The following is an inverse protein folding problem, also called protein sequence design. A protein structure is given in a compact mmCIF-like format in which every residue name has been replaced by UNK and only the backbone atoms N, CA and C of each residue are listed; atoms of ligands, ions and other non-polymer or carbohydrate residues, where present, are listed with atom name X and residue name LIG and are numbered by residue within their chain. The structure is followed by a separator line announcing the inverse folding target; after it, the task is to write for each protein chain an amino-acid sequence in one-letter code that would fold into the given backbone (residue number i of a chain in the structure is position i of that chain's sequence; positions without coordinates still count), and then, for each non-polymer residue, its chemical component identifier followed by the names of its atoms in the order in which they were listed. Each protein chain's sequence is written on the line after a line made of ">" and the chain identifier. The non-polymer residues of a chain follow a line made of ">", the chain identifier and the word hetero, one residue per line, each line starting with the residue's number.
data_IF_310387537608
#
_entry.id   IF_310387537608
#
_cell.length_a   1.000
_cell.length_b   1.000
_cell.length_c   1.000
_cell.angle_alpha   90.00
_cell.angle_beta   90.00
_cell.angle_gamma   90.00
#
_symmetry.space_group_name_H-M   'P 1'
#
loop_
_entity.id
_entity.type
_entity.pdbx_description
1 polymer ?
#
# COMPACT_ATOMS: atom_id res chain seq x y z
N UNK A 1 -3.04 -18.23 6.31
CA UNK A 1 -3.37 -16.83 6.55
C UNK A 1 -3.40 -16.44 4.70
N UNK A 2 -4.17 -15.86 3.84
CA UNK A 2 -4.36 -15.42 3.16
C UNK A 2 -5.43 -14.45 2.44
N UNK A 3 -5.17 -14.01 1.06
CA UNK A 3 -6.55 -13.21 0.72
C UNK A 3 -7.54 -14.62 0.58
N UNK A 4 -8.78 -13.65 1.15
CA UNK A 4 -10.32 -14.93 1.41
C UNK A 4 -10.66 -14.26 0.01
N UNK A 5 -10.62 -13.30 -0.47
CA UNK A 5 -11.35 -12.54 -1.72
C UNK A 5 -10.87 -10.84 -1.79
N UNK A 6 -11.07 -10.19 -3.37
CA UNK A 6 -10.54 -9.20 -3.64
C UNK A 6 -11.35 -8.84 -4.53
N UNK A 7 -11.92 -7.50 -4.67
CA UNK A 7 -12.00 -7.23 -6.51
C UNK A 7 -11.59 -5.54 -6.47
N UNK A 8 -10.90 -5.50 -7.97
CA UNK A 8 -10.70 -4.16 -8.15
C UNK A 8 -10.89 -3.44 -9.67
N UNK A 9 -10.67 -2.61 -10.24
CA UNK A 9 -10.68 -2.10 -11.39
C UNK A 9 -11.87 -2.47 -12.00
N UNK A 10 -12.94 -2.91 -11.61
CA UNK A 10 -13.96 -3.43 -12.40
C UNK A 10 -13.84 -4.83 -13.52
N UNK A 11 -12.96 -5.38 -13.39
CA UNK A 11 -12.48 -6.50 -14.50
C UNK A 11 -12.37 -8.03 -13.40
N UNK A 12 -11.62 -7.68 -12.29
CA UNK A 12 -11.38 -9.09 -11.77
C UNK A 12 -11.90 -8.95 -10.51
N UNK A 13 -12.78 -10.12 -9.80
CA UNK A 13 -13.05 -10.60 -8.82
C UNK A 13 -12.49 -11.97 -8.39
N UNK A 14 -11.81 -11.59 -7.28
CA UNK A 14 -10.45 -13.42 -7.06
C UNK A 14 -11.44 -13.53 -5.39
N UNK A 15 -11.83 -15.23 -5.27
CA UNK A 15 -12.29 -15.34 -4.13
C UNK A 15 -11.99 -16.61 -3.58
N UNK A 16 -11.39 -16.96 -2.41
CA UNK A 16 -10.94 -18.51 -2.27
C UNK A 16 -12.42 -19.42 -1.78
N UNK A 17 -12.78 -20.14 -2.89
CA UNK A 17 -13.63 -21.17 -3.00
C UNK A 17 -14.48 -21.93 -1.51
N UNK A 18 -13.68 -21.65 -0.62
CA UNK A 18 -14.66 -21.71 0.70
C UNK A 18 -15.27 -21.09 1.50
N UNK A 19 -15.54 -20.02 1.23
CA UNK A 19 -16.05 -18.94 1.33
C UNK A 19 -17.74 -19.38 1.17
N UNK A 20 -18.50 -19.26 1.66
CA UNK A 20 -20.37 -19.22 1.61
C UNK A 20 -20.57 -17.95 2.34
N UNK A 21 -22.27 -18.02 2.13
CA UNK A 21 -22.85 -16.52 2.97
C UNK A 21 -22.93 -17.21 4.56
N UNK A 22 -23.25 -18.52 4.86
CA UNK A 22 -22.84 -19.14 6.12
C UNK A 22 -21.71 -18.97 6.93
N UNK A 23 -19.92 -18.76 6.32
CA UNK A 23 -18.88 -18.57 7.05
C UNK A 23 -18.96 -17.13 7.80
N UNK A 24 -18.89 -17.51 8.88
CA UNK A 24 -18.35 -16.79 10.09
C UNK A 24 -16.88 -16.71 9.89
N UNK A 25 -16.22 -15.41 10.03
CA UNK A 25 -14.94 -14.98 9.58
C UNK A 25 -14.48 -14.21 11.05
N UNK A 26 -13.66 -14.83 11.68
CA UNK A 26 -13.69 -14.79 13.38
C UNK A 26 -12.71 -13.69 13.45
N UNK A 27 -11.42 -13.76 12.84
CA UNK A 27 -10.27 -13.40 12.55
C UNK A 27 -10.16 -12.70 10.98
N UNK A 28 -9.80 -11.35 11.05
CA UNK A 28 -9.06 -11.22 9.50
C UNK A 28 -8.87 -9.43 9.45
N UNK A 29 -8.74 -8.89 8.00
CA UNK A 29 -8.90 -7.73 7.88
C UNK A 29 -9.57 -7.53 6.54
N UNK A 30 -9.99 -5.95 6.27
CA UNK A 30 -10.94 -5.32 5.14
C UNK A 30 -9.62 -4.15 4.58
N UNK A 31 -9.87 -4.11 3.41
CA UNK A 31 -8.88 -3.22 3.19
C UNK A 31 -9.29 -2.61 1.77
N UNK A 32 -9.75 -1.21 1.93
CA UNK A 32 -10.79 -0.30 1.02
C UNK A 32 -9.33 0.53 0.79
N UNK A 33 -8.86 0.73 -0.97
CA UNK A 33 -8.02 1.80 -1.05
C UNK A 33 -8.87 2.86 -2.09
N UNK A 34 -8.88 3.43 -2.32
CA UNK A 34 -9.70 4.73 -2.90
C UNK A 34 -9.38 6.16 -3.19
N UNK A 35 -9.65 6.89 -4.21
CA UNK A 35 -9.47 8.42 -4.16
C UNK A 35 -9.72 8.94 -3.01
N UNK A 36 -9.34 10.42 -2.96
CA UNK A 36 -9.80 11.29 -1.67
C UNK A 36 -10.73 11.86 -2.13
N UNK A 37 -12.23 11.17 -1.19
CA UNK A 37 -13.27 12.24 -1.54
C UNK A 37 -13.23 13.62 -1.38
N UNK A 38 -13.51 14.78 -2.49
CA UNK A 38 -13.10 15.99 -2.74
C UNK A 38 -14.22 16.46 -2.19
N UNK A 39 -16.00 16.29 -1.83
CA UNK A 39 -16.68 16.68 -1.18
C UNK A 39 -16.84 16.94 0.14
N UNK A 40 -17.52 18.17 0.20
CA UNK A 40 -17.96 18.50 2.11
C UNK A 40 -19.32 18.28 2.49
N UNK A 41 -19.65 16.81 1.64
CA UNK A 41 -20.82 15.70 2.42
C UNK A 41 -19.79 14.56 3.24
N UNK A 42 -20.74 14.11 3.62
CA UNK A 42 -20.36 12.92 3.55
C UNK A 42 -20.87 11.59 2.89
N UNK A 43 -19.60 10.95 2.33
CA UNK A 43 -19.83 10.24 1.14
C UNK A 43 -19.80 8.56 1.80
N UNK A 44 -20.78 7.64 1.40
CA UNK A 44 -20.58 6.34 1.34
C UNK A 44 -19.73 5.28 0.53
N UNK A 45 -18.50 5.18 0.63
CA UNK A 45 -18.01 4.44 0.08
C UNK A 45 -18.08 3.10 -0.45
N UNK A 46 -18.75 2.45 0.82
CA UNK A 46 -19.10 0.96 0.50
C UNK A 46 -20.36 0.82 1.52
N UNK A 47 -21.99 0.19 1.19
CA UNK A 47 -22.73 -0.82 1.46
C UNK A 47 -23.37 -1.67 1.45
N UNK A 48 -22.94 -2.55 1.95
CA UNK A 48 -24.54 -3.52 1.66
C UNK A 48 -24.44 -4.33 2.40
N UNK A 49 -25.88 -5.01 2.55
CA UNK A 49 -26.48 -5.27 3.15
C UNK A 49 -27.27 -7.05 2.65
N UNK A 50 -27.45 -7.68 3.76
CA UNK A 50 -27.80 -9.18 3.57
C UNK A 50 -29.10 -9.46 4.57
N UNK A 51 -30.01 -9.93 4.23
CA UNK A 51 -30.98 -10.36 5.52
C UNK A 51 -30.97 -11.94 5.46
N UNK A 52 -29.85 -12.74 4.45
CA UNK A 52 -29.14 -13.84 4.62
C UNK A 52 -28.28 -14.55 4.49
N UNK A 53 -27.69 -15.60 5.76
CA UNK A 53 -28.54 -16.30 6.62
C UNK A 53 -28.96 -15.55 8.16
N UNK A 54 -28.25 -14.51 8.14
CA UNK A 54 -28.70 -13.61 9.08
C UNK A 54 -28.75 -12.13 9.10
N UNK A 55 -29.09 -11.13 9.32
CA UNK A 55 -29.79 -9.87 8.78
C UNK A 55 -28.40 -9.28 9.14
N UNK A 56 -27.60 -8.40 8.26
CA UNK A 56 -26.34 -8.07 8.74
C UNK A 56 -25.82 -6.74 7.53
N UNK A 57 -25.28 -6.08 7.87
CA UNK A 57 -24.93 -4.41 7.11
C UNK A 57 -23.34 -4.45 7.65
N UNK A 58 -23.00 -4.06 6.34
CA UNK A 58 -21.67 -3.47 6.58
C UNK A 58 -21.61 -1.94 5.73
N UNK A 59 -21.39 -0.70 6.74
CA UNK A 59 -20.93 0.45 6.08
C UNK A 59 -19.71 1.21 5.98
N UNK A 60 -19.32 2.00 4.97
CA UNK A 60 -18.07 2.50 5.09
C UNK A 60 -18.25 4.04 4.51
N UNK A 61 -18.41 4.84 5.41
CA UNK A 61 -18.10 5.88 5.07
C UNK A 61 -17.48 7.41 5.39
N UNK A 62 -16.93 8.45 4.52
CA UNK A 62 -16.48 9.20 4.62
C UNK A 62 -16.76 10.44 5.05
N UNK A 63 -16.37 11.33 6.24
CA UNK A 63 -17.41 12.11 6.75
C UNK A 63 -16.32 13.27 6.90
N UNK A 64 -16.93 14.34 6.32
CA UNK A 64 -15.72 15.42 5.59
C UNK A 64 -15.27 16.37 7.38
N UNK A 65 -14.11 16.48 8.32
CA UNK A 65 -14.43 17.20 8.98
C UNK A 65 -13.20 15.92 10.03
N UNK A 66 -14.58 15.10 10.16
CA UNK A 66 -14.01 13.82 11.30
C UNK A 66 -13.23 12.62 10.66
N UNK A 67 -13.25 12.01 9.52
CA UNK A 67 -12.96 10.95 9.15
C UNK A 67 -13.22 10.08 8.64
N UNK A 68 -13.16 8.52 8.82
CA UNK A 68 -13.60 7.36 8.08
C UNK A 68 -14.59 7.19 9.46
N UNK A 69 -15.79 6.40 9.03
CA UNK A 69 -16.85 5.68 9.64
C UNK A 69 -17.09 4.07 8.97
N UNK A 70 -16.94 3.11 10.26
CA UNK A 70 -16.95 2.19 9.84
C UNK A 70 -18.71 1.38 10.59
N UNK A 71 -19.45 0.90 10.19
CA UNK A 71 -20.39 0.21 10.82
C UNK A 71 -20.55 -1.36 10.50
N UNK A 72 -20.75 -2.37 11.43
CA UNK A 72 -21.13 -4.00 10.57
C UNK A 72 -22.13 -3.66 11.94
N UNK A 73 -23.02 -4.38 11.38
CA UNK A 73 -24.21 -5.18 11.93
C UNK A 73 -24.81 -6.85 11.63
N UNK A 74 -24.83 -8.11 12.70
CA UNK A 74 -24.96 -8.93 12.21
C UNK A 74 -25.75 -9.65 13.53
N UNK A 75 -26.45 -10.20 13.22
CA UNK A 75 -27.62 -11.24 14.64
C UNK A 75 -28.29 -10.19 15.10
N UNK A 76 -28.10 -8.96 15.54
CA UNK A 76 -28.10 -7.95 16.20
C UNK A 76 -27.23 -7.57 17.35
N UNK A 77 -25.88 -8.03 16.77
CA UNK A 77 -24.50 -7.57 17.44
C UNK A 77 -24.47 -5.68 16.35
N UNK A 78 -23.67 -4.83 17.17
CA UNK A 78 -23.21 -3.48 16.34
C UNK A 78 -21.80 -3.30 16.88
N UNK A 79 -21.30 -3.26 15.95
CA UNK A 79 -20.13 -2.38 16.02
C UNK A 79 -19.85 -1.47 15.30
N UNK A 80 -19.12 -0.01 15.76
CA UNK A 80 -19.26 1.08 15.42
C UNK A 80 -17.19 1.16 15.57
N UNK A 81 -16.73 1.66 14.59
CA UNK A 81 -15.42 2.73 14.60
C UNK A 81 -15.61 3.71 13.89
N UNK A 82 -15.05 4.60 14.26
CA UNK A 82 -14.27 5.66 13.66
C UNK A 82 -12.90 6.12 13.89
N UNK A 83 -11.95 6.61 13.12
CA UNK A 83 -11.19 6.67 12.81
C UNK A 83 -11.08 8.39 12.10
N UNK A 84 -10.38 9.72 13.34
CA UNK A 84 -10.17 10.97 12.90
C UNK A 84 -9.25 11.30 12.15
N UNK A 85 -9.21 11.75 10.87
CA UNK A 85 -8.41 11.74 9.87
C UNK A 85 -8.52 12.90 9.58
N UNK A 86 -7.21 14.10 9.46
CA UNK A 86 -6.75 15.37 8.62
C UNK A 86 -6.33 15.11 7.45
N UNK A 87 -7.57 15.42 6.27
CA UNK A 87 -6.99 15.07 4.97
C UNK A 87 -5.57 16.15 4.35
N UNK A 88 -4.18 15.80 4.20
CA UNK A 88 -3.40 15.67 3.82
C UNK A 88 -3.08 16.21 2.16
N UNK A 89 -3.35 17.43 2.23
CA UNK A 89 -3.19 18.16 0.86
C UNK A 89 -2.24 17.68 -0.14
N UNK A 90 -1.41 17.01 0.15
CA UNK A 90 -0.23 15.90 -0.89
C UNK A 90 -0.83 14.54 -1.44
N UNK A 91 -1.91 14.30 -0.96
CA UNK A 91 -2.12 12.79 -1.63
C UNK A 91 -3.64 12.54 -2.33
N UNK A 92 -3.81 11.84 -3.07
CA UNK A 92 -4.84 11.58 -3.85
C UNK A 92 -5.54 10.05 -3.50
N UNK A 93 -5.29 9.46 -2.70
CA UNK A 93 -5.78 8.57 -2.43
C UNK A 93 -5.33 8.17 -1.24
N UNK A 94 -6.12 7.43 -0.74
CA UNK A 94 -5.56 6.60 0.96
C UNK A 94 -6.36 4.91 1.20
N UNK A 95 -5.42 4.34 1.57
CA UNK A 95 -5.96 2.97 2.51
C UNK A 95 -6.56 3.07 3.56
N UNK A 96 -7.58 2.67 3.73
CA UNK A 96 -8.23 1.97 4.92
C UNK A 96 -8.36 0.69 5.25
N UNK A 97 -7.45 0.04 6.37
CA UNK A 97 -7.50 -1.09 6.60
C UNK A 97 -8.00 -1.22 8.00
N UNK A 98 -9.56 -2.46 8.54
CA UNK A 98 -9.69 -2.50 9.28
C UNK A 98 -9.12 -4.37 9.69
N UNK A 99 -8.41 -4.32 10.92
CA UNK A 99 -7.96 -5.51 11.30
C UNK A 99 -9.34 -5.79 12.40
N UNK A 100 -10.01 -7.01 12.72
CA UNK A 100 -10.67 -7.77 13.93
C UNK A 100 -9.89 -9.10 14.30
N UNK A 101 -10.50 -9.28 15.39
CA UNK A 101 -10.53 -10.11 15.86
C UNK A 101 -11.30 -10.22 17.34
N UNK A 102 -12.60 -10.98 16.77
CA UNK A 102 -14.01 -11.27 17.45
C UNK A 102 -14.11 -12.06 18.67
N UNK A 103 -12.85 -13.01 18.82
CA UNK A 103 -12.39 -14.06 20.23
C UNK A 103 -11.91 -13.13 20.79
N UNK A 104 -11.32 -11.97 20.93
CA UNK A 104 -10.92 -11.45 22.03
C UNK A 104 -11.69 -10.30 22.27
N UNK A 105 -12.22 -9.61 21.10
CA UNK A 105 -13.11 -8.56 20.73
C UNK A 105 -11.96 -7.21 20.44
N UNK A 106 -10.50 -7.48 19.96
CA UNK A 106 -10.13 -6.23 19.62
C UNK A 106 -9.87 -6.17 18.24
N UNK A 107 -9.45 -4.95 18.04
CA UNK A 107 -8.96 -4.81 16.38
C UNK A 107 -8.35 -3.68 16.52
N UNK A 108 -8.07 -2.78 14.91
CA UNK A 108 -6.89 -1.69 14.72
C UNK A 108 -7.87 -1.46 13.82
N UNK A 109 -8.39 0.14 13.27
CA UNK A 109 -8.82 0.62 12.34
C UNK A 109 -7.27 1.37 12.19
N UNK A 110 -7.17 1.44 10.76
CA UNK A 110 -5.53 2.59 10.17
C UNK A 110 -5.99 2.74 9.17
N UNK A 111 -5.64 4.13 8.78
CA UNK A 111 -5.31 5.05 7.42
C UNK A 111 -3.79 5.18 7.20
N UNK A 112 -3.56 4.79 5.79
CA UNK A 112 -2.66 5.04 5.18
C UNK A 112 -2.74 6.17 4.10
N UNK A 113 -1.77 7.22 3.05
CA UNK A 113 -1.67 7.72 2.09
C UNK A 113 -0.67 7.11 1.38
N UNK A 114 -1.11 5.97 0.25
CA UNK A 114 -0.03 5.71 -0.79
C UNK A 114 0.93 6.68 -1.23
N UNK A 115 2.00 6.64 -1.31
CA UNK A 115 2.90 8.06 -1.43
C UNK A 115 3.15 8.84 -0.84
N UNK A 116 2.17 8.91 0.52
CA UNK A 116 3.06 9.61 1.46
C UNK A 116 3.37 8.83 2.90
N UNK A 117 3.68 8.76 4.17
CA UNK A 117 4.50 8.26 4.94
C UNK A 117 3.04 8.18 6.26
N UNK A 118 2.26 9.30 5.85
CA UNK A 118 1.42 9.26 6.94
C UNK A 118 0.35 8.01 7.18
N UNK A 119 1.18 8.11 9.03
CA UNK A 119 0.12 6.54 8.94
C UNK A 119 -0.97 6.66 10.50
N UNK A 120 -2.09 6.72 10.31
CA UNK A 120 -3.24 6.92 11.24
C UNK A 120 -3.58 5.82 11.75
N UNK A 121 -3.83 5.16 13.14
CA UNK A 121 -4.30 3.99 13.61
C UNK A 121 -5.36 4.61 15.27
N UNK A 122 -6.49 3.79 15.45
CA UNK A 122 -7.60 3.68 15.99
C UNK A 122 -7.42 2.53 16.59
N UNK A 123 -6.97 1.92 17.85
CA UNK A 123 -7.08 0.57 18.71
C UNK A 123 -8.68 0.67 19.09
N UNK A 124 -9.42 -0.63 18.99
CA UNK A 124 -10.58 -0.98 18.49
C UNK A 124 -11.11 -1.77 19.58
N UNK A 125 -12.11 -1.85 20.24
CA UNK A 125 -12.87 -3.20 20.92
C UNK A 125 -14.23 -3.22 20.72
N UNK A 126 -14.86 -4.30 21.23
CA UNK A 126 -16.11 -4.61 21.10
C UNK A 126 -16.31 -5.38 19.67
N UNK A 127 -14.76 -5.53 18.68
CA UNK A 127 -15.33 -6.36 16.98
C UNK A 127 -15.96 -7.52 17.02
N UNK A 128 -16.70 -7.35 16.13
CA UNK A 128 -17.46 -8.61 15.11
C UNK A 128 -17.08 -9.66 14.51
N UNK A 129 -17.52 -11.02 14.34
CA UNK A 129 -17.44 -11.47 13.36
C UNK A 129 -17.89 -11.37 12.29
N UNK A 130 -17.15 -11.49 11.18
CA UNK A 130 -17.37 -10.79 9.77
C UNK A 130 -18.35 -12.34 8.93
N UNK A 131 -19.84 -11.64 8.41
CA UNK A 131 -20.37 -12.82 7.50
C UNK A 131 -19.30 -13.38 5.80
N UNK A 132 -20.17 -14.13 6.09
CA UNK A 132 -19.39 -14.44 4.25
C UNK A 132 -20.45 -13.68 3.38
N UNK A 133 -21.68 -13.60 3.53
CA UNK A 133 -22.57 -13.27 3.19
C UNK A 133 -22.57 -11.52 2.68
N UNK A 134 -21.37 -10.42 3.70
CA UNK A 134 -21.41 -9.53 3.75
C UNK A 134 -19.74 -9.51 2.85
N UNK A 135 -18.84 -10.27 2.74
CA UNK A 135 -18.11 -10.17 1.96
C UNK A 135 -18.03 -10.39 0.71
N UNK A 136 -18.84 -11.76 0.39
CA UNK A 136 -19.56 -11.41 -1.20
C UNK A 136 -20.11 -10.54 -1.64
N UNK A 137 -21.02 -9.72 -0.95
CA UNK A 137 -22.12 -8.92 -0.86
C UNK A 137 -21.01 -7.39 -1.84
N UNK A 138 -20.17 -7.29 -0.81
CA UNK A 138 -19.39 -6.94 -0.75
C UNK A 138 -17.92 -6.60 -2.36
N UNK A 139 -17.79 -7.84 -3.01
CA UNK A 139 -17.24 -8.08 -3.91
C UNK A 139 -18.57 -7.72 -5.45
N UNK A 140 -19.90 -7.93 -4.93
CA UNK A 140 -21.04 -7.79 -6.03
C UNK A 140 -21.02 -6.26 -6.48
N UNK A 141 -21.22 -5.74 -5.56
CA UNK A 141 -21.28 -3.99 -4.98
C UNK A 141 -20.12 -3.62 -6.06
N UNK A 142 -18.94 -3.72 -6.22
CA UNK A 142 -17.62 -3.74 -6.82
C UNK A 142 -17.84 -3.66 -8.48
N UNK A 143 -18.78 -4.81 -8.21
CA UNK A 143 -19.52 -5.70 -9.86
C UNK A 143 -20.09 -4.34 -10.58
N UNK A 144 -21.45 -3.93 -9.57
CA UNK A 144 -22.21 -3.21 -10.33
C UNK A 144 -22.54 -1.65 -10.36
N UNK A 145 -21.35 -1.42 -9.61
CA UNK A 145 -20.87 0.24 -9.15
C UNK A 145 -20.46 0.88 -10.58
N UNK A 146 -21.60 2.07 -10.70
CA UNK A 146 -21.34 3.10 -11.53
C UNK A 146 -19.94 3.41 -11.64
N UNK A 147 -19.77 4.57 -12.52
CA UNK A 147 -18.89 5.16 -13.00
C UNK A 147 -18.26 6.32 -11.62
N UNK A 148 -19.17 6.17 -10.80
CA UNK A 148 -19.35 6.98 -9.23
C UNK A 148 -18.72 6.46 -8.36
N UNK A 149 -18.79 5.09 -7.99
CA UNK A 149 -17.87 4.85 -7.08
C UNK A 149 -16.25 4.33 -7.28
N UNK A 150 -15.47 4.90 -6.97
CA UNK A 150 -14.09 5.06 -7.56
C UNK A 150 -13.46 4.36 -6.70
N UNK A 151 -13.76 3.21 -6.75
CA UNK A 151 -12.64 2.29 -5.57
C UNK A 151 -11.19 1.58 -5.92
N UNK A 152 -10.47 1.92 -5.67
CA UNK A 152 -9.57 1.22 -6.62
C UNK A 152 -9.38 -0.19 -6.38
N UNK A 153 -9.25 -0.28 -5.21
CA UNK A 153 -10.20 -2.31 -4.92
C UNK A 153 -10.18 -2.13 -3.44
N UNK A 154 -10.62 -3.03 -3.40
CA UNK A 154 -11.54 -3.81 -2.01
C UNK A 154 -10.94 -5.41 -1.81
N UNK A 155 -10.27 -5.54 -0.44
CA UNK A 155 -10.29 -7.02 -0.16
C UNK A 155 -10.45 -7.38 1.35
N UNK A 156 -10.24 -8.84 1.29
CA UNK A 156 -10.81 -9.61 2.46
C UNK A 156 -9.55 -10.77 2.80
N UNK A 157 -8.71 -10.25 3.99
CA UNK A 157 -7.84 -11.02 4.09
C UNK A 157 -7.96 -12.08 5.58
N UNK A 158 -7.75 -13.51 5.63
CA UNK A 158 -7.82 -14.34 6.71
C UNK A 158 -6.59 -13.92 7.51
N UNK A 159 -7.05 -13.46 8.75
CA UNK A 159 -6.12 -12.69 9.70
C UNK A 159 -5.38 -11.50 9.69
N UNK A 160 -5.41 -11.35 10.96
CA UNK A 160 -5.01 -9.14 10.67
C UNK A 160 -3.92 -9.13 9.73
N UNK A 161 -3.70 -7.86 8.96
CA UNK A 161 -2.80 -7.54 8.04
C UNK A 161 -1.60 -6.61 8.88
N UNK A 162 -0.34 -6.31 8.51
CA UNK A 162 0.04 -5.17 8.84
C UNK A 162 0.37 -3.89 8.24
N UNK A 163 -0.40 -3.16 9.09
CA UNK A 163 0.02 -1.67 8.34
C UNK A 163 1.56 -0.97 8.19
N UNK A 164 1.57 0.06 7.58
CA UNK A 164 2.54 1.23 7.39
C UNK A 164 3.62 0.86 6.67
N UNK A 165 5.02 0.94 6.41
CA UNK A 165 5.81 0.56 5.88
C UNK A 165 6.08 -0.80 4.97
N UNK A 166 5.58 -0.54 3.42
CA UNK A 166 5.36 -1.48 2.76
C UNK A 166 6.34 -2.30 1.91
N UNK A 167 6.75 -3.01 1.57
CA UNK A 167 7.06 -3.23 0.08
C UNK A 167 6.66 -3.16 -1.13
N UNK A 168 7.72 -3.11 -1.95
CA UNK A 168 7.01 -2.43 -3.08
C UNK A 168 8.00 -2.72 -4.55
N UNK A 169 9.09 -3.95 -4.21
CA UNK A 169 9.79 -4.73 -5.25
C UNK A 169 9.64 -5.65 -5.85
N UNK A 170 9.41 -5.89 -6.92
CA UNK A 170 9.37 -7.43 -7.88
C UNK A 170 10.49 -8.80 -7.20
N UNK A 171 10.17 -9.83 -6.67
CA UNK A 171 11.40 -10.98 -6.91
C UNK A 171 12.33 -10.87 -7.71
N UNK A 172 12.25 -10.47 -8.36
CA UNK A 172 13.64 -10.73 -9.74
C UNK A 172 14.38 -9.53 -9.52
N UNK A 173 13.58 -7.96 -9.12
CA UNK A 173 14.70 -6.92 -8.95
C UNK A 173 15.98 -7.15 -8.83
N UNK A 174 16.86 -6.61 -9.95
CA UNK A 174 17.98 -7.32 -9.71
C UNK A 174 19.12 -5.82 -9.08
N UNK A 175 19.37 -6.27 -7.91
CA UNK A 175 19.98 -4.82 -6.65
C UNK A 175 21.61 -5.13 -6.89
N UNK A 176 22.32 -3.96 -6.60
CA UNK A 176 23.83 -4.02 -7.03
C UNK A 176 24.58 -4.36 -5.87
N UNK A 177 25.07 -5.00 -5.45
CA UNK A 177 25.93 -5.66 -4.67
C UNK A 177 27.56 -5.32 -4.70
N UNK A 178 28.03 -5.56 -3.50
CA UNK A 178 29.94 -5.99 -4.08
C UNK A 178 30.31 -6.81 -4.84
N UNK A 179 29.65 -7.67 -4.93
CA UNK A 179 29.80 -9.26 -5.82
C UNK A 179 28.98 -8.56 -7.01
N UNK A 180 28.32 -7.72 -7.26
CA UNK A 180 27.38 -7.71 -8.89
C UNK A 180 25.60 -8.04 -8.45
N UNK A 181 25.10 -8.17 -9.62
CA UNK A 181 23.67 -7.82 -9.42
C UNK A 181 23.37 -9.29 -9.04
N UNK A 182 22.53 -8.90 -7.36
CA UNK A 182 21.56 -10.18 -7.25
C UNK A 182 19.99 -10.13 -7.38
N UNK A 183 18.94 -10.85 -6.82
CA UNK A 183 17.78 -11.07 -6.69
C UNK A 183 17.96 -9.72 -5.59
N UNK A 184 16.62 -8.91 -5.21
CA UNK A 184 16.05 -8.70 -3.93
C UNK A 184 15.67 -10.03 -3.33
N UNK A 185 14.83 -11.16 -3.97
CA UNK A 185 14.04 -11.69 -3.14
C UNK A 185 14.90 -12.96 -2.20
N UNK A 186 16.11 -12.74 -3.19
CA UNK A 186 17.11 -13.77 -2.56
C UNK A 186 18.07 -12.99 -1.01
N UNK A 187 18.36 -11.87 -0.98
CA UNK A 187 19.03 -11.14 -0.40
C UNK A 187 18.41 -11.52 0.92
N UNK A 188 19.62 -11.31 2.01
CA UNK A 188 18.71 -11.56 3.28
C UNK A 188 19.59 -10.40 4.21
N UNK A 189 19.37 -10.49 5.75
CA UNK A 189 19.88 -9.79 6.28
C UNK A 189 21.55 -9.73 6.53
N UNK A 190 22.51 -8.89 6.71
CA UNK A 190 23.99 -9.03 6.62
C UNK A 190 24.55 -9.00 5.17
N UNK A 191 23.42 -9.06 3.94
CA UNK A 191 23.96 -8.67 2.74
C UNK A 191 23.97 -7.31 2.34
N UNK A 192 25.05 -6.62 1.61
CA UNK A 192 25.23 -5.93 1.79
C UNK A 192 24.78 -4.66 0.06
N UNK A 193 24.44 -3.82 0.07
CA UNK A 193 24.00 -3.19 -1.62
C UNK A 193 25.22 -1.77 -1.57
N UNK A 194 24.87 -1.20 -3.28
CA UNK A 194 25.53 0.01 -3.28
C UNK A 194 24.52 0.90 -3.37
N UNK A 195 25.05 2.09 -2.47
CA UNK A 195 24.13 3.46 -2.45
C UNK A 195 24.48 4.28 -3.98
N UNK A 196 23.35 4.90 -3.78
CA UNK A 196 23.19 6.12 -4.61
C UNK A 196 24.73 6.76 -4.54
N UNK A 197 25.67 7.20 -3.52
CA UNK A 197 26.76 7.64 -3.34
C UNK A 197 27.89 6.32 -3.72
N UNK A 198 27.46 5.64 -4.27
CA UNK A 198 28.58 4.59 -4.26
C UNK A 198 29.49 3.47 -3.46
N UNK A 199 28.51 4.18 -1.81
CA UNK A 199 28.81 3.67 -0.86
C UNK A 199 28.00 1.85 -0.38
N UNK A 200 29.07 0.79 0.21
CA UNK A 200 29.10 0.08 0.66
C UNK A 200 28.21 -0.26 2.03
N UNK A 201 26.66 -0.22 1.57
CA UNK A 201 25.19 -0.43 3.05
C UNK A 201 25.28 -1.45 3.32
N UNK A 202 24.89 -1.96 4.56
CA UNK A 202 24.70 -3.58 5.27
C UNK A 202 23.08 -3.30 4.69
N UNK A 203 22.40 -3.97 4.39
CA UNK A 203 20.84 -4.58 4.87
C UNK A 203 20.21 -5.13 6.21
N UNK A 204 19.72 -4.27 6.94
CA UNK A 204 19.46 -4.59 7.75
C UNK A 204 18.22 -5.85 8.04
N UNK A 205 17.22 -5.33 6.99
CA UNK A 205 16.20 -6.50 6.99
C UNK A 205 16.04 -6.31 5.30
N UNK A 206 15.09 -7.42 5.18
CA UNK A 206 14.35 -7.82 4.21
C UNK A 206 12.98 -8.20 4.13
N UNK A 207 12.55 -7.33 3.79
CA UNK A 207 10.70 -7.19 4.09
C UNK A 207 9.96 -8.02 2.56
N UNK A 208 8.57 -8.37 3.07
CA UNK A 208 7.96 -9.35 1.90
C UNK A 208 6.26 -9.11 2.15
N UNK A 209 5.40 -8.62 1.31
CA UNK A 209 4.41 -8.62 1.50
C UNK A 209 3.59 -9.17 0.22
N UNK A 210 2.33 -9.99 0.42
CA UNK A 210 1.15 -10.50 -0.39
C UNK A 210 0.30 -9.82 -0.52
N UNK A 211 -0.10 -9.04 -2.11
CA UNK A 211 -0.89 -8.17 -1.72
C UNK A 211 -1.53 -8.22 -2.98
N UNK A 212 -2.57 -7.90 -3.25
CA UNK A 212 -3.73 -8.15 -4.58
C UNK A 212 -2.81 -6.91 -5.60
N UNK A 213 -2.79 -6.80 -6.90
CA UNK A 213 -2.24 -6.33 -7.77
C UNK A 213 -3.34 -5.08 -8.47
N UNK A 214 -4.01 -4.06 -7.56
CA UNK A 214 -4.81 -3.32 -7.29
C UNK A 214 -3.82 -1.88 -6.65
N UNK A 215 -4.42 -1.08 -7.14
CA UNK A 215 -4.37 0.23 -6.42
C UNK A 215 -2.95 0.90 -6.38
N UNK A 216 -2.05 1.34 -5.37
CA UNK A 216 -0.80 2.07 -5.32
C UNK A 216 0.64 0.48 -5.44
N UNK A 217 -0.14 -0.76 -5.30
CA UNK A 217 0.00 -1.92 -5.66
C UNK A 217 0.09 -2.47 -7.09
N UNK A 218 -0.58 -1.59 -7.45
CA UNK A 218 -0.60 -2.21 -9.47
C UNK A 218 0.94 -2.26 -9.89
N UNK A 219 0.98 -3.19 -10.58
CA UNK A 219 2.27 -3.54 -10.99
C UNK A 219 2.31 -2.26 -12.03
N UNK A 220 3.61 -1.43 -12.03
CA UNK A 220 4.31 -0.99 -13.13
C UNK A 220 5.42 -1.58 -13.77
N UNK A 221 5.57 -1.30 -15.40
CA UNK A 221 6.70 -1.74 -15.58
C UNK A 221 7.52 -0.87 -16.08
N UNK A 222 8.46 -0.44 -16.05
CA UNK A 222 9.56 0.30 -16.61
C UNK A 222 10.31 -0.66 -18.01
N UNK A 223 10.28 0.07 -19.05
CA UNK A 223 10.57 -0.54 -20.36
C UNK A 223 12.07 0.09 -20.71
N UNK A 224 12.77 -1.11 -21.17
CA UNK A 224 14.21 -1.10 -21.71
C UNK A 224 13.77 -0.54 -22.81
N UNK A 225 14.69 0.38 -23.99
CA UNK A 225 16.05 0.90 -22.86
C UNK A 225 15.55 2.77 -22.33
N UNK A 226 14.10 3.04 -22.18
CA UNK A 226 14.30 4.26 -21.32
C UNK A 226 14.68 3.94 -20.23
N UNK A 227 14.83 5.12 -19.28
CA UNK A 227 15.31 5.23 -18.06
C UNK A 227 16.77 4.67 -17.98
N UNK A 228 17.44 4.25 -18.78
CA UNK A 228 19.04 3.59 -18.63
C UNK A 228 19.08 2.27 -18.62
N UNK A 229 17.43 1.36 -18.51
CA UNK A 229 17.15 0.22 -18.27
C UNK A 229 18.14 -0.97 -19.66
N UNK A 230 18.51 -2.03 -19.11
CA UNK A 230 18.78 -2.98 -20.23
C UNK A 230 17.66 -3.73 -20.29
N UNK A 231 17.30 -4.10 -18.86
CA UNK A 231 15.80 -5.20 -19.50
C UNK A 231 14.58 -4.44 -18.39
N UNK A 232 13.43 -4.87 -18.92
CA UNK A 232 12.11 -4.32 -18.27
C UNK A 232 12.63 -4.71 -16.83
N UNK A 233 11.85 -3.62 -15.67
CA UNK A 233 12.00 -3.85 -14.20
C UNK A 233 10.25 -3.38 -14.22
N UNK A 234 10.17 -4.20 -13.00
CA UNK A 234 8.06 -4.46 -12.47
C UNK A 234 8.63 -4.15 -11.33
N UNK A 235 7.21 -3.23 -10.62
CA UNK A 235 7.56 -2.33 -9.46
C UNK A 235 5.84 -2.10 -8.71
N UNK A 236 5.56 -2.02 -7.71
CA UNK A 236 4.70 -1.47 -7.23
C UNK A 236 4.25 -0.48 -7.77
N UNK A 237 3.23 0.36 -7.99
CA UNK A 237 3.05 1.58 -8.48
C UNK A 237 3.60 2.87 -7.33
N UNK A 238 3.08 2.33 -6.23
CA UNK A 238 4.24 3.54 -4.91
C UNK A 238 5.24 2.97 -5.13
N UNK A 239 6.53 2.36 -5.48
CA UNK A 239 7.97 2.43 -5.18
C UNK A 239 8.05 3.53 -6.20
N UNK A 240 9.17 4.41 -5.19
CA UNK A 240 9.44 5.49 -5.46
C UNK A 240 10.98 5.15 -5.79
N UNK A 241 11.01 5.94 -7.08
CA UNK A 241 12.40 6.25 -7.64
C UNK A 241 12.94 8.42 -7.30
N UNK A 242 14.54 7.76 -7.59
CA UNK A 242 15.56 8.65 -7.66
C UNK A 242 15.74 9.60 -9.06
N UNK A 243 15.10 10.54 -8.95
CA UNK A 243 15.31 11.28 -10.65
C UNK A 243 15.84 12.55 -10.50
N UNK A 244 17.08 12.54 -11.43
CA UNK A 244 17.93 14.13 -11.21
C UNK A 244 17.78 14.78 -12.57
N UNK A 245 18.87 15.53 -12.85
CA UNK A 245 19.29 16.42 -13.73
C UNK A 245 18.98 18.07 -13.83
N UNK A 246 19.34 18.45 -14.86
CA UNK A 246 19.11 19.82 -15.04
C UNK A 246 17.81 20.63 -15.01
N UNK A 247 16.63 19.61 -15.38
CA UNK A 247 15.48 19.89 -15.70
C UNK A 247 14.53 19.86 -14.03
N UNK A 248 15.58 19.08 -13.61
CA UNK A 248 14.85 18.66 -11.49
C UNK A 248 15.38 20.08 -10.92
N UNK A 249 16.39 20.55 -11.62
CA UNK A 249 17.16 21.42 -10.76
C UNK A 249 16.66 22.69 -11.48
N UNK A 250 16.21 23.06 -12.33
CA UNK A 250 15.60 24.14 -13.28
C UNK A 250 14.24 24.26 -12.41
N UNK A 251 13.41 23.27 -12.12
CA UNK A 251 12.02 23.19 -11.65
C UNK A 251 11.66 23.42 -10.24
N UNK A 252 12.78 22.39 -9.49
CA UNK A 252 12.53 22.12 -7.98
C UNK A 252 13.55 22.93 -7.14
N UNK A 253 14.54 23.12 -8.04
CA UNK A 253 15.78 23.77 -6.94
C UNK A 253 16.67 23.03 -6.14
N UNK A 254 16.23 21.63 -6.80
CA UNK A 254 17.48 20.34 -5.56
C UNK A 254 17.63 19.83 -6.73
N UNK A 255 18.64 18.57 -6.51
CA UNK A 255 19.54 17.86 -7.42
C UNK A 255 18.68 16.95 -7.89
N UNK A 256 17.94 16.46 -7.24
CA UNK A 256 17.29 14.89 -7.15
C UNK A 256 15.87 15.29 -6.44
N UNK A 257 14.86 14.71 -6.93
CA UNK A 257 13.32 14.33 -6.63
C UNK A 257 13.38 12.91 -6.60
N UNK A 258 12.05 12.58 -5.71
CA UNK A 258 11.67 10.97 -5.49
C UNK A 258 9.83 11.11 -6.45
N UNK A 259 9.97 9.96 -7.01
CA UNK A 259 8.88 10.07 -7.62
C UNK A 259 8.29 8.88 -7.71
N UNK A 260 7.05 8.40 -7.37
CA UNK A 260 6.46 7.27 -7.30
C UNK A 260 6.32 6.98 -8.00
N UNK A 261 6.77 5.19 -8.99
CA UNK A 261 6.93 5.02 -10.29
C UNK A 261 4.79 4.96 -11.11
N UNK A 262 3.96 5.03 -10.41
CA UNK A 262 2.66 5.16 -11.14
C UNK A 262 2.96 6.47 -11.83
N UNK A 263 3.12 7.71 -11.27
CA UNK A 263 3.15 9.08 -12.23
C UNK A 263 4.27 8.57 -13.04
N UNK A 264 5.11 7.92 -13.45
CA UNK A 264 5.82 7.68 -14.84
C UNK A 264 4.99 7.01 -15.91
N UNK A 265 3.71 6.30 -15.41
CA UNK A 265 3.09 5.84 -16.66
C UNK A 265 3.30 6.72 -17.53
N UNK A 266 3.68 6.51 -18.65
CA UNK A 266 3.10 7.36 -19.98
C UNK A 266 3.01 6.37 -21.32
N UNK A 267 2.66 5.37 -20.70
CA UNK A 267 2.07 4.52 -22.03
C UNK A 267 3.34 3.93 -22.64
N UNK A 268 4.54 4.05 -22.92
CA UNK A 268 5.41 4.00 -23.51
C UNK A 268 6.65 3.70 -22.93
N UNK A 269 7.30 5.14 -21.85
CA UNK A 269 8.73 4.01 -21.32
C UNK A 269 7.90 3.97 -20.05
N UNK A 270 6.87 3.74 -19.61
CA UNK A 270 6.31 3.37 -18.15
C UNK A 270 4.98 2.55 -18.72
N UNK A 271 4.77 1.65 -18.21
CA UNK A 271 2.87 1.40 -18.38
C UNK A 271 2.37 0.67 -16.93
N UNK A 272 1.23 0.86 -17.30
CA UNK A 272 0.11 -0.56 -15.94
C UNK A 272 1.08 -1.76 -16.54
N UNK A 273 1.04 -2.48 -15.42
CA UNK A 273 0.83 -3.91 -15.96
C UNK A 273 -0.27 -4.80 -15.35
N UNK A 274 -1.69 -5.02 -15.91
CA UNK A 274 -2.46 -5.59 -15.44
C UNK A 274 -2.15 -7.46 -15.41
N UNK A 275 -2.13 -7.37 -13.48
CA UNK A 275 -2.06 -8.68 -13.55
C UNK A 275 -2.87 -9.29 -12.41
N UNK A 276 -4.02 -10.04 -12.75
CA UNK A 276 -4.22 -10.73 -11.95
C UNK A 276 -4.39 -11.35 -10.91
N UNK A 277 -4.90 -11.15 -10.16
CA UNK A 277 -4.46 -12.26 -8.63
C UNK A 277 -3.44 -11.20 -7.77
N UNK A 278 -2.82 -11.66 -7.00
CA UNK A 278 -2.08 -11.59 -5.62
C UNK A 278 -0.21 -11.70 -6.32
N UNK A 279 0.21 -10.33 -5.83
CA UNK A 279 1.84 -10.28 -6.23
C UNK A 279 2.51 -10.52 -4.76
N UNK A 280 3.83 -10.63 -4.90
CA UNK A 280 4.79 -10.59 -4.06
C UNK A 280 5.43 -9.36 -4.31
N UNK A 281 5.45 -8.73 -2.91
CA UNK A 281 6.40 -7.72 -3.11
C UNK A 281 7.76 -7.89 -1.88
N UNK A 282 9.30 -6.94 -2.39
CA UNK A 282 10.04 -7.23 -1.54
C UNK A 282 10.22 -5.80 -1.21
N UNK A 283 11.23 -5.42 -0.21
CA UNK A 283 12.02 -4.16 0.12
C UNK A 283 13.05 -4.20 0.94
N UNK A 284 14.11 -3.70 1.07
CA UNK A 284 15.40 -3.58 2.14
C UNK A 284 15.25 -2.35 2.91
N UNK A 285 15.43 -3.08 4.24
CA UNK A 285 15.46 -1.79 5.31
C UNK A 285 17.11 -1.56 5.50
N UNK A 286 17.46 -0.09 5.23
CA UNK A 286 18.89 -0.02 5.14
C UNK A 286 18.90 0.85 6.79
N UNK A 287 20.75 1.16 7.28
CA UNK A 287 20.73 1.98 8.05
C UNK A 287 19.67 3.04 8.58
N UNK A 288 20.11 4.42 7.30
CA UNK A 288 19.58 5.48 6.55
C UNK A 288 18.45 5.38 5.91
N UNK A 289 17.76 6.00 5.31
CA UNK A 289 16.80 6.09 4.25
C UNK A 289 17.74 6.84 3.04
N UNK A 290 17.86 5.37 2.49
CA UNK A 290 18.71 5.67 1.22
C UNK A 290 17.85 5.26 -0.26
N UNK A 291 18.28 5.94 -0.81
CA UNK A 291 18.42 4.88 -2.40
C UNK A 291 19.66 4.20 -2.78
N UNK A 292 19.42 2.70 -3.24
CA UNK A 292 20.16 1.92 -3.75
C UNK A 292 20.13 1.62 -4.91
N UNK A 293 21.19 1.01 -5.57
CA UNK A 293 21.20 0.87 -7.32
C UNK A 293 20.68 -0.43 -7.61
N UNK A 294 19.35 -0.63 -8.39
CA UNK A 294 18.69 -1.79 -8.95
C UNK A 294 18.42 -1.62 -9.90
N UNK A 295 18.41 -2.23 -11.36
CA UNK A 295 19.02 -2.12 -12.72
C UNK A 295 19.25 -0.83 -13.34
N UNK A 296 20.34 -0.37 -12.99
CA UNK A 296 21.15 1.09 -13.18
C UNK A 296 19.96 2.00 -12.95
N UNK A 297 18.76 2.16 -11.75
CA UNK A 297 18.22 2.99 -11.69
C UNK A 297 18.64 3.28 -10.14
N UNK A 298 18.36 4.38 -9.16
CA UNK A 298 18.52 4.23 -7.90
C UNK A 298 16.70 4.68 -6.87
N UNK A 299 16.60 3.26 -6.60
CA UNK A 299 15.38 2.75 -5.72
C UNK A 299 15.38 3.59 -4.17
N UNK A 300 14.54 4.24 -3.87
CA UNK A 300 14.39 4.16 -2.42
C UNK A 300 13.94 2.96 -1.43
N UNK A 301 15.14 2.79 -0.59
CA UNK A 301 14.65 1.75 0.37
C UNK A 301 13.49 1.64 1.31
N UNK A 302 13.41 0.90 1.87
CA UNK A 302 12.22 1.26 3.05
C UNK A 302 12.49 1.98 3.98
N UNK A 303 11.68 3.44 3.45
CA UNK A 303 11.29 4.33 4.52
C UNK A 303 10.35 4.02 5.80
N UNK A 304 10.62 3.97 7.12
CA UNK A 304 10.05 3.77 8.16
C UNK A 304 10.13 4.86 9.24
N UNK A 305 10.17 6.19 8.91
CA UNK A 305 10.16 7.14 9.48
C UNK A 305 10.65 7.12 11.07
N UNK A 306 9.93 8.15 12.13
CA UNK A 306 10.61 7.38 13.18
C UNK A 306 9.68 6.66 14.47
N UNK A 307 9.16 5.39 13.33
CA UNK A 307 8.45 4.08 13.71
C UNK A 307 9.20 3.27 15.06
N UNK A 308 10.29 3.45 15.09
CA UNK A 308 10.87 2.92 16.69
C UNK A 308 10.26 3.80 17.30
N UNK A 309 9.93 4.61 17.96
CA UNK A 309 9.42 5.70 18.95
C UNK A 309 7.81 5.64 18.97
N UNK A 310 7.44 5.21 18.12
CA UNK A 310 5.77 5.00 18.13
C UNK A 310 5.30 3.43 18.66
N UNK A 311 5.53 2.92 19.43
CA UNK A 311 5.27 1.64 20.29
C UNK A 311 3.99 1.08 19.87
N UNK A 312 3.24 1.86 20.26
CA UNK A 312 1.56 0.95 19.93
C UNK A 312 1.79 0.78 18.34
N UNK A 313 1.99 1.69 17.42
CA UNK A 313 1.76 1.39 15.79
C UNK A 313 2.89 0.13 15.70
N UNK A 314 3.87 0.17 16.13
CA UNK A 314 5.56 -0.35 15.72
C UNK A 314 4.49 -2.08 16.05
N UNK A 315 4.15 -2.46 16.75
CA UNK A 315 2.98 -3.66 16.82
C UNK A 315 2.70 -4.61 15.79
N UNK A 316 1.72 -3.02 14.67
CA UNK A 316 0.86 -3.79 13.73
C UNK A 316 1.42 -3.67 12.63
N UNK A 317 2.95 -3.30 12.35
CA UNK A 317 3.89 -3.63 10.99
C UNK A 317 4.73 -4.27 11.15
N UNK A 318 5.00 -4.32 9.77
CA UNK A 318 6.13 -5.83 9.14
C UNK A 318 7.12 -5.75 10.15
N UNK A 319 7.72 -4.88 10.19
CA UNK A 319 8.59 -4.95 11.17
C UNK A 319 8.57 -5.16 12.66
N UNK A 320 7.70 -5.70 12.99
CA UNK A 320 7.40 -6.32 14.23
C UNK A 320 8.26 -7.31 14.89
N UNK A 321 8.59 -7.75 13.52
CA UNK A 321 9.40 -9.23 13.46
C UNK A 321 10.81 -8.79 13.70
N UNK A 322 11.58 -7.54 13.61
CA UNK A 322 12.47 -7.44 14.28
C UNK A 322 12.11 -6.64 15.68
N UNK A 323 13.92 -7.03 16.72
CA UNK A 323 13.42 -5.89 17.78
C UNK A 323 13.82 -4.59 17.81
N UNK A 324 12.69 -4.21 18.22
CA UNK A 324 12.73 -2.32 18.12
C UNK A 324 13.26 -1.74 18.37
N UNK A 325 14.77 -2.10 19.74
CA UNK A 325 15.97 -1.00 19.79
C UNK A 325 16.86 -1.30 18.47
N UNK A 326 17.08 -2.52 17.51
CA UNK A 326 17.27 -2.74 16.65
C UNK A 326 17.01 -1.75 15.13
N UNK A 327 15.74 -1.46 15.10
CA UNK A 327 15.47 -0.66 13.99
C UNK A 327 16.25 0.99 14.01
N UNK A 328 16.38 1.35 12.61
CA UNK A 328 16.99 2.51 12.59
C UNK A 328 16.04 3.81 12.57
N UNK A 329 16.35 4.77 12.94
CA UNK A 329 15.58 6.07 12.41
C UNK A 329 16.21 6.66 11.43
N UNK A 330 14.47 7.23 10.14
CA UNK A 330 15.08 7.52 9.05
C UNK A 330 13.99 9.01 9.41
N UNK A 331 14.88 10.31 9.79
CA UNK A 331 14.46 11.41 9.89
C UNK A 331 13.87 12.19 8.64
N UNK A 332 14.28 11.71 7.69
CA UNK A 332 13.64 12.44 6.25
C UNK A 332 14.12 10.88 4.78
N UNK A 333 12.87 11.37 4.30
CA UNK A 333 13.68 10.65 2.87
C UNK A 333 14.47 11.16 2.26
N UNK A 334 14.79 9.76 1.32
CA UNK A 334 16.27 10.53 0.66
C UNK A 334 16.75 11.95 -0.28
N UNK A 335 15.24 12.21 -0.56
CA UNK A 335 14.99 13.34 -1.29
C UNK A 335 13.65 14.08 -1.10
N UNK A 336 13.32 14.62 -1.98
CA UNK A 336 11.94 15.43 -2.12
C UNK A 336 10.91 14.41 -2.50
N UNK A 337 10.18 14.35 -2.14
CA UNK A 337 9.01 13.59 -2.53
C UNK A 337 8.16 14.57 -3.53
N UNK A 338 7.80 14.67 -4.81
CA UNK A 338 6.44 15.25 -5.52
C UNK A 338 5.31 14.71 -5.19
N UNK A 339 4.83 15.80 -5.43
CA UNK A 339 3.46 15.44 -5.68
C UNK A 339 2.98 14.83 -7.24
N UNK A 340 1.69 14.79 -6.89
CA UNK A 340 1.20 13.92 -8.12
C UNK A 340 1.10 14.85 -9.55
N UNK A 341 0.75 15.57 -9.33
CA UNK A 341 1.09 16.53 -10.45
C UNK A 341 2.82 17.11 -10.74
N UNK A 342 3.35 17.17 -10.13
CA UNK A 342 4.83 17.50 -9.97
C UNK A 342 5.03 16.71 -10.77
N UNK A 343 4.90 15.17 -10.31
CA UNK A 343 5.60 14.17 -11.33
C UNK A 343 5.17 13.46 -12.60
N UNK A 344 4.25 13.80 -12.44
CA UNK A 344 3.22 13.56 -14.10
C UNK A 344 3.72 14.97 -14.79
N UNK A 345 4.09 16.30 -14.28
CA UNK A 345 4.28 17.28 -15.31
C UNK A 345 6.22 16.75 -15.78
N UNK A 346 6.64 16.59 -15.00
CA UNK A 346 8.39 16.49 -15.08
C UNK A 346 8.42 15.22 -16.09
N UNK A 347 7.27 13.76 -16.12
CA UNK A 347 7.27 13.07 -16.88
C UNK A 347 6.93 13.08 -18.25
N UNK A 348 6.17 14.31 -18.17
CA UNK A 348 5.40 14.73 -19.93
C UNK A 348 6.36 15.80 -20.37
N UNK A 349 7.49 16.37 -19.76
CA UNK A 349 8.72 17.05 -19.87
C UNK A 349 9.52 16.05 -20.87
N UNK A 350 9.84 15.21 -20.00
CA UNK A 350 10.89 13.72 -20.32
C UNK A 350 10.48 13.01 -21.81
N UNK A 351 9.56 13.02 -21.60
CA UNK A 351 8.99 12.21 -22.80
C UNK A 351 8.65 12.90 -24.10
N UNK A 352 8.66 14.25 -24.24
CA UNK A 352 8.52 15.42 -25.11
C UNK A 352 9.55 15.55 -25.95
#
# INVERSE_FOLDING_TARGET
>A
MGWLAYSGGGETTDFHASITPESLIETGALVIEAPLPSNLRAVTLLEVASLHPTPSLLRVQSIPGEGFSILISSGGDVFHALISHTLVARTDSFRLTLNWDSITGDGLLSIEHPGDDALFTSELTGCIAMSGALILGALSEMRVADAQKELDYIGFHQGPLSVGPTPTLDYHTPVLTAQGYRKIGIMKPGDTVISASGDIIPVLGVFKKVTPAFGSYAPVRLRAPYFGLQSDLVMAGAQRLIVGGSDVEYTFGCDEVLIPAQHLISGTAAIAQPVGGTTTYYQLLLPENEAFVASELLLESLFIGRLRRRKAIFKHTSLSALPRNLLPEHAATASQVLRPYEAITLAAMRAA
#
